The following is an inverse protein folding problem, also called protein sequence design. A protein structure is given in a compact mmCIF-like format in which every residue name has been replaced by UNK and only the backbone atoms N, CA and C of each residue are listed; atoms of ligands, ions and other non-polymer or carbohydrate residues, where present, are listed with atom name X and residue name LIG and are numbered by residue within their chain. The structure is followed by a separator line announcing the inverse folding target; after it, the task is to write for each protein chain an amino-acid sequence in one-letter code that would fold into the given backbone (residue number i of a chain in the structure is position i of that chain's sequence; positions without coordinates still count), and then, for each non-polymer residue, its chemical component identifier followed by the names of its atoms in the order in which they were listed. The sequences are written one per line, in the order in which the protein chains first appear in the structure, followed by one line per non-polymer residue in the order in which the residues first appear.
data_IF_126862551255
#
_entry.id   IF_126862551255
#
_cell.length_a   1.000
_cell.length_b   1.000
_cell.length_c   1.000
_cell.angle_alpha   90.00
_cell.angle_beta   90.00
_cell.angle_gamma   90.00
#
_symmetry.space_group_name_H-M   'P 1'
#
loop_
_entity.id
_entity.type
_entity.pdbx_description
1 polymer ?
#
# COMPACT_ATOMS: atom_id res chain seq x y z
N UNK A 1 -10.64 -6.61 -15.48
CA UNK A 1 -9.76 -5.14 -14.87
C UNK A 1 -10.12 -5.13 -13.62
N UNK A 2 -9.39 -4.84 -13.11
CA UNK A 2 -9.54 -4.68 -11.11
C UNK A 2 -10.76 -3.62 -11.07
N UNK A 3 -11.17 -3.77 -10.21
CA UNK A 3 -12.63 -3.24 -9.75
C UNK A 3 -12.50 -2.37 -8.59
N UNK A 4 -12.44 -1.04 -8.82
CA UNK A 4 -11.77 -0.48 -7.97
C UNK A 4 -13.10 -0.37 -6.46
N UNK A 5 -12.48 -0.36 -5.52
CA UNK A 5 -13.31 -1.05 -4.36
C UNK A 5 -12.98 0.73 -3.33
N UNK A 6 -14.41 1.48 -3.68
CA UNK A 6 -14.27 2.64 -2.80
C UNK A 6 -14.04 2.53 -1.24
N UNK A 7 -13.80 2.15 -0.37
CA UNK A 7 -14.27 1.54 1.06
C UNK A 7 -13.34 0.12 1.23
N UNK A 8 -12.39 0.18 2.37
CA UNK A 8 -11.41 -0.63 2.90
C UNK A 8 -12.26 -1.38 3.65
N UNK A 9 -13.46 -1.19 4.21
CA UNK A 9 -14.85 -2.44 4.42
C UNK A 9 -15.33 -3.26 3.64
N UNK A 10 -14.66 -3.07 2.01
CA UNK A 10 -15.32 -4.49 1.34
C UNK A 10 -14.59 -5.73 0.90
N UNK A 11 -15.21 -6.60 1.20
CA UNK A 11 -14.68 -7.92 0.75
C UNK A 11 -14.04 -8.34 0.08
N UNK A 12 -14.57 -7.30 -0.80
CA UNK A 12 -13.25 -7.35 -2.47
C UNK A 12 -11.53 -6.87 -1.90
N UNK A 13 -11.94 -5.43 -1.67
CA UNK A 13 -10.87 -4.79 -1.05
C UNK A 13 -9.75 -5.51 -0.37
N UNK A 14 -10.23 -6.67 0.51
CA UNK A 14 -9.71 -7.49 1.52
C UNK A 14 -8.94 -8.81 0.47
N UNK A 15 -9.59 -8.93 -0.10
CA UNK A 15 -9.37 -9.98 -1.11
C UNK A 15 -8.07 -9.73 -1.90
N UNK A 16 -8.06 -8.49 -2.61
CA UNK A 16 -7.31 -8.00 -3.28
C UNK A 16 -5.88 -7.76 -3.00
N UNK A 17 -6.29 -7.09 -1.64
CA UNK A 17 -4.88 -6.84 -1.02
C UNK A 17 -4.13 -7.95 -0.59
N UNK A 18 -4.54 -8.95 -0.14
CA UNK A 18 -3.66 -10.24 0.44
C UNK A 18 -3.63 -10.82 -0.64
N UNK A 19 -4.40 -11.10 -2.14
CA UNK A 19 -3.27 -11.23 -3.63
C UNK A 19 -2.14 -10.46 -3.91
N UNK A 20 -2.51 -9.54 -3.65
CA UNK A 20 -1.24 -8.51 -4.09
C UNK A 20 0.21 -8.77 -2.74
N UNK A 21 -0.30 -8.94 -1.45
CA UNK A 21 0.80 -9.22 -0.36
C UNK A 21 1.19 -10.35 -0.68
N UNK A 22 0.59 -11.37 -0.95
CA UNK A 22 0.87 -12.52 -1.66
C UNK A 22 1.96 -13.09 -2.68
N UNK A 23 1.70 -12.10 -3.58
CA UNK A 23 2.50 -11.59 -4.89
C UNK A 23 3.72 -11.19 -4.25
N UNK A 24 3.61 -10.36 -3.81
CA UNK A 24 4.93 -9.27 -2.75
C UNK A 24 6.12 -10.57 -1.92
N UNK A 25 5.14 -11.29 -1.12
CA UNK A 25 5.85 -12.41 -0.47
C UNK A 25 6.68 -13.45 -1.05
N UNK A 26 6.10 -14.11 -2.71
CA UNK A 26 6.06 -14.87 -3.20
C UNK A 26 7.77 -14.02 -4.05
N UNK A 27 7.72 -13.04 -4.63
CA UNK A 27 8.58 -12.45 -5.11
C UNK A 27 9.56 -11.74 -4.16
N UNK A 28 9.86 -11.71 -3.14
CA UNK A 28 11.22 -11.44 -2.10
C UNK A 28 12.01 -12.40 -2.38
N UNK A 29 12.95 -11.41 -2.68
CA UNK A 29 14.40 -12.11 -3.07
C UNK A 29 15.30 -11.65 -1.86
N UNK A 30 14.87 -11.42 -0.43
CA UNK A 30 15.85 -11.21 0.52
C UNK A 30 14.53 -11.99 1.83
N UNK A 31 15.09 -13.10 2.51
CA UNK A 31 14.77 -13.02 3.99
C UNK A 31 13.65 -12.10 4.46
N UNK A 32 14.46 -11.36 4.78
CA UNK A 32 14.11 -9.90 5.54
C UNK A 32 12.67 -8.97 4.44
N UNK A 33 12.83 -8.99 3.40
CA UNK A 33 11.60 -8.52 2.67
C UNK A 33 10.73 -9.66 2.94
N UNK A 34 10.64 -10.78 2.68
CA UNK A 34 9.60 -11.88 2.89
C UNK A 34 8.84 -11.76 4.38
N UNK A 35 10.21 -11.84 5.02
CA UNK A 35 9.19 -11.29 6.57
C UNK A 35 8.38 -10.10 7.10
N UNK A 36 8.73 -9.34 5.86
CA UNK A 36 7.75 -8.13 6.42
C UNK A 36 6.79 -8.45 5.37
N UNK A 37 6.52 -9.01 4.47
CA UNK A 37 5.04 -9.75 3.65
C UNK A 37 4.72 -10.48 4.42
N UNK A 38 5.01 -11.34 5.42
CA UNK A 38 4.71 -12.32 6.25
C UNK A 38 4.04 -11.51 7.39
N UNK A 39 4.80 -10.47 7.69
CA UNK A 39 3.89 -10.03 8.92
C UNK A 39 3.12 -8.55 8.60
N UNK A 40 3.24 -8.42 7.30
CA UNK A 40 1.48 -7.50 6.89
C UNK A 40 0.32 -8.58 6.40
N UNK A 41 0.30 -9.85 5.69
CA UNK A 41 -0.42 -10.77 5.97
C UNK A 41 -0.91 -11.01 7.36
N UNK A 42 0.29 -11.79 8.24
CA UNK A 42 -0.62 -12.01 9.20
C UNK A 42 -1.46 -11.02 10.22
N UNK A 43 -0.80 -9.53 10.13
CA UNK A 43 -2.04 -8.40 10.60
C UNK A 43 -3.39 -8.16 9.69
N UNK A 44 -3.27 -8.32 8.44
CA UNK A 44 -4.30 -8.32 7.48
C UNK A 44 -5.53 -9.28 7.88
N UNK A 45 -5.07 -11.10 8.15
CA UNK A 45 -5.66 -11.78 8.72
C UNK A 45 -6.67 -11.57 9.57
N UNK A 46 -6.00 -10.90 10.89
CA UNK A 46 -6.55 -10.49 11.67
C UNK A 46 -7.74 -9.31 11.90
N UNK A 47 -7.27 -8.12 11.47
CA UNK A 47 -8.04 -6.98 10.94
C UNK A 47 -9.33 -7.62 9.91
N UNK A 48 -9.02 -8.60 9.38
CA UNK A 48 -10.44 -8.79 7.97
C UNK A 48 -10.91 -9.70 8.75
N UNK A 49 -10.57 -10.48 9.73
CA UNK A 49 -10.90 -11.99 10.31
C UNK A 49 -10.88 -12.60 9.11
N UNK A 50 -10.22 -13.31 8.24
CA UNK A 50 -9.84 -13.69 7.36
C UNK A 50 -10.53 -14.97 7.16
N UNK A 51 -9.39 -15.82 8.21
CA UNK A 51 -9.63 -17.07 9.08
C UNK A 51 -9.82 -17.16 10.35
N UNK A 52 -10.82 -18.19 10.77
CA UNK A 52 -11.33 -18.28 11.98
C UNK A 52 -11.04 -20.02 12.46
N UNK A 53 -9.88 -20.02 13.41
CA UNK A 53 -9.73 -21.46 13.55
C UNK A 53 -10.64 -21.51 15.02
N UNK A 54 -11.45 -22.66 14.14
CA UNK A 54 -12.29 -23.20 15.84
C UNK A 54 -11.73 -23.85 16.41
N UNK A 55 -11.95 -24.12 17.59
CA UNK A 55 -11.32 -25.53 18.44
C UNK A 55 -11.68 -26.63 17.90
N UNK A 56 -12.06 -27.06 16.59
CA UNK A 56 -12.01 -28.43 16.08
C UNK A 56 -10.47 -28.20 15.01
N UNK A 57 -10.14 -27.35 14.84
CA UNK A 57 -9.04 -27.13 13.77
C UNK A 57 -9.50 -26.52 12.44
N UNK A 58 -10.45 -26.62 12.64
CA UNK A 58 -11.64 -26.23 11.03
C UNK A 58 -11.42 -24.69 11.22
N UNK A 59 -10.32 -24.33 9.82
CA UNK A 59 -10.34 -22.85 9.53
C UNK A 59 -11.94 -22.74 8.81
N UNK A 60 -12.53 -21.39 9.58
CA UNK A 60 -13.58 -21.18 8.77
C UNK A 60 -13.55 -19.36 8.21
N UNK A 61 -14.49 -18.93 7.61
CA UNK A 61 -13.99 -17.78 7.33
C UNK A 61 -15.31 -17.32 5.66
N UNK A 62 -15.52 -16.38 5.52
CA UNK A 62 -16.44 -15.83 4.59
C UNK A 62 -15.15 -15.48 3.70
N UNK A 63 -14.08 -15.05 3.81
CA UNK A 63 -13.13 -14.30 2.44
C UNK A 63 -12.03 -15.96 2.58
N UNK A 64 -11.62 -16.52 3.47
CA UNK A 64 -11.11 -17.79 3.57
C UNK A 64 -11.45 -18.23 2.52
N UNK A 65 -12.66 -18.55 2.07
CA UNK A 65 -13.57 -19.34 1.03
C UNK A 65 -13.17 -18.91 -0.35
N UNK A 66 -12.91 -17.54 -0.34
CA UNK A 66 -13.13 -17.42 -1.88
C UNK A 66 -11.63 -16.97 -2.08
N UNK A 67 -10.46 -17.18 -0.96
CA UNK A 67 -9.21 -17.21 -1.58
C UNK A 67 -8.86 -18.60 -2.11
N UNK A 68 -8.10 -18.76 -3.29
CA UNK A 68 -7.33 -20.05 -4.02
C UNK A 68 -6.40 -20.36 -2.92
N UNK A 69 -6.51 -22.24 -3.18
CA UNK A 69 -5.67 -22.63 -2.57
C UNK A 69 -4.34 -22.62 -2.29
N UNK A 70 -3.70 -22.50 -3.36
CA UNK A 70 -2.09 -22.04 -3.31
C UNK A 70 -1.93 -20.62 -2.02
N UNK A 71 -3.04 -19.58 -2.31
CA UNK A 71 -3.10 -18.37 -0.84
C UNK A 71 -3.31 -19.17 0.24
N UNK A 72 -4.02 -19.94 0.51
CA UNK A 72 -4.16 -21.00 1.31
C UNK A 72 -2.80 -21.27 2.77
N UNK A 73 -2.13 -21.97 1.56
CA UNK A 73 -0.71 -22.86 1.57
C UNK A 73 0.44 -21.75 2.32
N UNK A 74 0.05 -20.55 1.65
CA UNK A 74 0.58 -19.46 2.23
C UNK A 74 0.69 -19.03 3.58
N UNK A 75 -1.03 -18.46 3.56
CA UNK A 75 -1.41 -18.00 4.38
C UNK A 75 -1.81 -18.86 6.29
N UNK A 76 -1.25 -20.52 5.60
CA UNK A 76 -1.72 -21.50 7.15
C UNK A 76 -0.81 -21.22 7.68
N UNK A 77 0.66 -21.24 7.78
CA UNK A 77 1.76 -20.85 8.34
C UNK A 77 1.50 -19.49 9.31
N UNK A 78 0.71 -18.30 8.65
CA UNK A 78 0.71 -17.15 9.34
C UNK A 78 -0.35 -17.18 10.02
N UNK A 79 -1.41 -18.26 10.18
CA UNK A 79 -1.87 -18.00 10.91
C UNK A 79 -1.93 -18.23 12.98
N UNK A 80 -0.75 -18.33 13.22
CA UNK A 80 -0.03 -19.03 13.72
C UNK A 80 1.37 -18.18 14.55
N UNK A 81 2.04 -17.41 13.25
CA UNK A 81 2.90 -17.00 13.55
C UNK A 81 3.05 -15.41 14.39
N UNK A 82 4.38 -15.10 15.15
CA UNK A 82 3.93 -14.08 15.89
C UNK A 82 5.05 -12.79 14.76
N UNK A 83 5.30 -12.77 13.51
CA UNK A 83 5.59 -11.66 12.99
C UNK A 83 5.58 -10.20 13.61
N UNK A 84 6.65 -9.49 14.17
CA UNK A 84 7.09 -7.63 14.56
C UNK A 84 7.76 -7.14 13.94
N UNK A 85 7.41 -5.97 14.06
CA UNK A 85 8.06 -4.68 12.98
C UNK A 85 8.90 -4.29 14.43
N UNK A 86 10.74 -4.22 14.56
CA UNK A 86 11.37 -3.78 15.15
C UNK A 86 10.99 -2.17 14.98
N UNK A 87 11.20 -1.74 13.67
CA UNK A 87 11.34 -0.56 13.61
C UNK A 87 9.94 0.15 13.13
N UNK A 88 9.17 1.09 13.09
CA UNK A 88 8.51 1.85 12.12
C UNK A 88 8.94 2.44 11.28
N UNK A 89 7.89 2.78 10.06
CA UNK A 89 9.06 3.86 8.85
C UNK A 89 8.19 5.14 9.25
N UNK A 90 9.34 6.04 9.85
CA UNK A 90 9.31 7.23 9.95
C UNK A 90 8.64 8.42 8.87
N UNK A 91 7.84 8.74 8.67
CA UNK A 91 7.36 9.65 7.50
C UNK A 91 6.92 10.77 7.51
N UNK A 92 7.36 11.65 9.01
CA UNK A 92 6.96 12.70 9.53
C UNK A 92 7.98 14.14 8.96
N UNK A 93 9.02 13.66 8.61
CA UNK A 93 10.09 14.56 7.65
C UNK A 93 10.12 14.48 6.12
N UNK A 94 9.23 14.25 5.63
CA UNK A 94 8.95 14.56 4.28
C UNK A 94 9.25 15.57 3.18
N UNK A 95 9.94 16.34 2.05
CA UNK A 95 9.61 17.20 1.41
C UNK A 95 8.18 17.67 0.76
N UNK A 96 8.15 18.50 0.32
CA UNK A 96 6.68 18.92 0.47
C UNK A 96 7.05 19.98 -0.42
N UNK A 97 6.48 19.78 -2.01
CA UNK A 97 5.57 18.32 -2.86
C UNK A 97 7.13 17.21 -2.37
N UNK A 98 6.81 15.96 -2.16
CA UNK A 98 7.77 15.09 -2.68
C UNK A 98 8.03 14.73 -3.93
N UNK A 99 7.13 15.12 -5.10
CA UNK A 99 7.75 14.95 -6.39
C UNK A 99 8.54 15.75 -7.02
N UNK A 100 9.76 14.79 -7.42
CA UNK A 100 11.27 15.34 -8.26
C UNK A 100 12.08 15.97 -6.59
N UNK A 101 11.68 15.88 -5.48
CA UNK A 101 12.91 16.32 -4.27
C UNK A 101 13.55 15.21 -4.11
N UNK A 102 14.69 15.04 -3.19
CA UNK A 102 15.50 14.43 -2.52
C UNK A 102 15.03 13.15 -2.02
N UNK A 103 13.69 12.82 -1.96
CA UNK A 103 13.17 11.97 -1.53
C UNK A 103 11.96 11.66 -2.54
N UNK A 104 12.43 11.99 -3.75
CA UNK A 104 11.10 11.58 -4.72
C UNK A 104 11.76 11.94 -6.08
N UNK A 105 13.31 11.34 -6.71
CA UNK A 105 13.77 11.83 -7.51
C UNK A 105 13.48 10.53 -8.55
N UNK A 106 13.02 9.61 -8.37
CA UNK A 106 12.19 8.76 -9.18
C UNK A 106 11.09 8.11 -9.00
N UNK A 107 10.40 7.09 -10.00
CA UNK A 107 9.01 7.02 -9.89
C UNK A 107 9.10 6.31 -8.77
N UNK A 108 9.99 5.10 -8.24
CA UNK A 108 9.58 4.10 -7.42
C UNK A 108 9.75 5.06 -5.86
N UNK A 109 10.60 5.61 -6.03
CA UNK A 109 10.84 6.29 -4.28
C UNK A 109 9.79 7.40 -4.23
N UNK A 110 9.03 8.33 -5.06
CA UNK A 110 8.25 8.75 -5.06
C UNK A 110 6.86 7.92 -4.76
N UNK A 111 6.51 6.84 -5.71
CA UNK A 111 5.43 6.47 -4.93
C UNK A 111 5.49 5.75 -3.41
N UNK A 112 6.68 5.15 -3.64
CA UNK A 112 6.34 4.22 -2.30
C UNK A 112 6.57 5.61 -0.81
N UNK A 113 7.39 6.70 -1.25
CA UNK A 113 7.29 7.69 0.39
C UNK A 113 6.07 8.58 -0.10
N UNK A 114 5.59 8.84 -1.38
CA UNK A 114 4.16 9.64 -0.57
C UNK A 114 3.19 8.95 -0.50
N UNK A 115 2.65 7.38 -0.55
CA UNK A 115 1.86 5.84 -0.11
C UNK A 115 2.34 6.28 1.37
N UNK A 116 3.62 6.02 1.45
CA UNK A 116 4.17 6.21 3.55
C UNK A 116 3.49 7.43 4.06
N UNK A 117 3.59 8.30 3.68
CA UNK A 117 3.26 9.70 3.54
C UNK A 117 1.96 9.91 4.25
N UNK A 118 1.09 9.37 3.20
CA UNK A 118 -0.37 9.48 3.55
C UNK A 118 -0.69 9.08 4.47
N UNK A 119 -0.13 7.10 4.50
CA UNK A 119 -0.48 6.68 5.68
C UNK A 119 -0.28 6.98 6.68
N UNK A 120 0.98 7.65 7.00
CA UNK A 120 0.79 9.06 8.41
C UNK A 120 0.10 9.91 8.64
N UNK A 121 -1.38 10.28 7.63
CA UNK A 121 -2.13 11.11 8.02
C UNK A 121 -3.30 10.39 8.02
N UNK A 122 -3.94 9.07 7.90
CA UNK A 122 -5.11 8.55 8.13
C UNK A 122 -5.58 8.47 9.58
N UNK A 123 -6.76 9.13 9.82
CA UNK A 123 -7.37 8.53 11.09
C UNK A 123 -8.45 8.03 11.55
N UNK A 124 -9.25 7.36 10.44
CA UNK A 124 -9.68 6.26 10.58
C UNK A 124 -9.20 5.11 11.14
N UNK A 125 -9.89 4.35 12.35
CA UNK A 125 -8.42 3.42 13.24
C UNK A 125 -8.34 2.05 12.60
N UNK A 126 -9.92 1.49 11.85
CA UNK A 126 -9.37 0.34 10.68
C UNK A 126 -8.29 0.39 9.65
N UNK A 127 -8.74 1.57 8.84
CA UNK A 127 -7.74 2.02 7.64
C UNK A 127 -6.46 2.24 8.22
N UNK A 128 -6.46 2.64 9.05
CA UNK A 128 -4.82 3.06 10.04
C UNK A 128 -4.19 1.91 10.02
N UNK A 129 -4.71 0.82 10.27
CA UNK A 129 -4.49 -0.27 11.22
C UNK A 129 -4.19 -0.82 9.69
N UNK A 130 -4.92 -0.99 8.64
CA UNK A 130 -4.74 -1.66 7.51
C UNK A 130 -3.43 -1.04 6.42
N UNK A 131 -3.19 0.10 6.60
CA UNK A 131 -2.50 0.59 5.66
C UNK A 131 -1.05 0.56 6.34
N UNK A 132 -1.42 0.77 7.71
CA UNK A 132 0.26 0.68 8.72
C UNK A 132 0.74 -0.68 8.31
N UNK A 133 0.30 -2.26 8.10
CA UNK A 133 0.67 -3.22 7.58
C UNK A 133 1.33 -3.05 6.72
N UNK A 134 0.38 -2.66 5.88
CA UNK A 134 1.05 -2.67 3.89
C UNK A 134 2.74 -1.58 4.03
N UNK A 135 2.71 -0.96 5.19
CA UNK A 135 4.17 0.08 5.00
C UNK A 135 5.44 -0.47 5.31
N UNK A 136 4.84 -1.80 5.99
CA UNK A 136 6.64 -2.86 5.70
C UNK A 136 6.47 -3.02 4.06
N UNK A 137 6.04 -3.27 3.17
CA UNK A 137 6.26 -3.90 2.51
C UNK A 137 6.35 -2.73 0.89
N UNK A 138 5.52 -1.45 1.25
CA UNK A 138 5.81 -0.63 0.68
C UNK A 138 7.56 0.08 -0.27
N UNK A 139 8.20 -0.25 0.40
CA UNK A 139 9.06 0.52 0.35
C UNK A 139 9.52 -0.72 -0.66
N UNK A 140 9.87 -2.32 -0.34
CA UNK A 140 10.40 -3.12 -1.49
C UNK A 140 9.53 -3.44 -2.74
N UNK A 141 8.24 -3.22 -2.81
CA UNK A 141 7.55 -3.87 -3.51
C UNK A 141 6.78 -2.68 -4.17
N UNK A 142 6.63 -1.94 -5.11
CA UNK A 142 6.18 -0.72 -5.25
C UNK A 142 4.58 -1.12 -5.90
N UNK A 143 4.17 -2.57 -6.23
CA UNK A 143 2.99 -2.85 -6.99
C UNK A 143 2.04 -2.54 -5.60
N UNK A 144 2.42 -2.71 -4.10
CA UNK A 144 1.70 -2.78 -3.00
C UNK A 144 1.46 -1.39 -2.57
N UNK A 145 2.44 -0.94 -3.08
CA UNK A 145 2.19 0.98 -2.96
C UNK A 145 1.31 1.65 -3.57
N UNK A 146 1.48 1.03 -5.00
CA UNK A 146 0.53 1.37 -6.27
C UNK A 146 -0.79 0.84 -5.78
N UNK A 147 -0.88 -0.27 -5.32
CA UNK A 147 -2.56 -0.79 -5.29
C UNK A 147 -3.42 0.24 -4.39
N UNK A 148 -2.62 0.61 -2.65
CA UNK A 148 -2.91 0.74 -1.91
C UNK A 148 -3.12 2.74 -1.92
N UNK A 149 -2.47 3.11 -3.10
CA UNK A 149 -2.25 5.00 -3.14
C UNK A 149 -3.73 5.37 -3.34
N UNK A 150 -4.66 4.87 -4.38
CA UNK A 150 -5.99 5.87 -4.42
C UNK A 150 -6.72 5.20 -3.39
N UNK A 151 -6.65 4.23 -2.46
CA UNK A 151 -7.68 3.81 -1.42
C UNK A 151 -6.72 4.92 0.20
N UNK A 152 -5.57 5.26 0.57
CA UNK A 152 -5.33 5.88 1.46
C UNK A 152 -5.54 7.24 0.92
N UNK A 153 -5.42 7.88 -0.10
CA UNK A 153 -5.70 9.36 -0.49
C UNK A 153 -6.99 9.42 -0.19
N UNK A 154 -8.10 8.62 -0.68
CA UNK A 154 -9.38 8.58 -0.61
C UNK A 154 -9.55 8.87 0.90
N UNK A 155 -9.08 8.37 1.69
CA UNK A 155 -9.06 8.10 3.59
C UNK A 155 -8.69 9.13 4.14
N UNK A 156 -7.47 9.96 3.48
CA UNK A 156 -6.63 11.08 3.86
C UNK A 156 -7.91 12.23 3.57
N UNK A 157 -8.58 12.32 1.97
CA UNK A 157 -9.47 13.46 1.75
C UNK A 157 -10.65 13.41 2.42
N UNK A 158 -10.84 12.10 3.31
CA UNK A 158 -12.63 11.94 4.00
C UNK A 158 -11.84 12.50 5.42
N UNK A 159 -10.67 12.04 6.17
CA UNK A 159 -11.13 12.55 7.82
C UNK A 159 -10.12 13.71 7.76
N UNK A 160 -9.09 13.76 6.72
CA UNK A 160 -7.84 14.75 7.26
C UNK A 160 -8.45 16.11 7.40
N UNK A 161 -7.19 16.84 8.22
CA UNK A 161 -7.51 18.25 8.20
C UNK A 161 -7.18 18.75 6.53
N UNK A 162 -7.31 20.34 6.72
CA UNK A 162 -7.49 20.86 5.51
C UNK A 162 -5.70 21.05 5.45
N UNK A 163 -4.94 21.46 5.74
CA UNK A 163 -3.56 20.85 6.02
C UNK A 163 -2.72 19.58 4.67
N UNK A 164 -4.23 18.65 5.60
CA UNK A 164 -3.31 17.11 5.07
C UNK A 164 -3.91 17.09 3.23
N UNK A 165 -5.36 17.95 3.30
CA UNK A 165 -5.87 18.26 1.84
C UNK A 165 -5.02 19.04 1.11
N UNK A 166 -4.37 20.03 1.66
CA UNK A 166 -3.56 20.80 0.59
C UNK A 166 -2.27 20.38 0.54
N UNK A 167 -1.92 19.29 1.25
CA UNK A 167 -0.53 18.76 0.93
C UNK A 167 -0.83 17.61 -0.14
N UNK A 168 -1.71 17.07 -0.34
CA UNK A 168 -2.43 15.86 -1.08
C UNK A 168 -2.60 16.70 -2.60
N UNK A 169 -3.18 17.85 -2.74
CA UNK A 169 -3.44 18.91 -3.78
C UNK A 169 -2.03 19.38 -4.07
N UNK A 170 -1.34 19.74 -3.41
CA UNK A 170 0.25 20.33 -3.58
C UNK A 170 1.01 19.10 -4.56
N UNK A 171 0.81 17.92 -4.09
CA UNK A 171 1.70 17.04 -4.69
C UNK A 171 1.22 16.73 -6.03
N UNK A 172 -0.39 16.42 -6.25
CA UNK A 172 -0.37 15.92 -7.66
C UNK A 172 -0.62 17.23 -8.76
N UNK A 173 -0.58 18.54 -8.02
CA UNK A 173 -0.67 19.88 -9.16
C UNK A 173 0.88 19.76 -9.75
N UNK A 174 1.76 19.29 -8.34
CA UNK A 174 2.99 19.39 -9.15
C UNK A 174 3.56 18.32 -10.05
N UNK A 175 2.73 17.09 -9.68
CA UNK A 175 2.86 16.29 -11.36
C UNK A 175 2.25 16.91 -12.16
N UNK A 176 0.95 17.66 -12.47
CA UNK A 176 0.75 17.76 -13.43
C UNK A 176 1.18 19.35 -14.04
N UNK A 177 1.95 20.14 -13.54
CA UNK A 177 2.58 21.10 -13.39
C UNK A 177 3.83 20.67 -14.25
N UNK A 178 4.09 19.25 -14.13
CA UNK A 178 5.43 19.50 -14.57
C UNK A 178 5.44 18.10 -16.06
N UNK A 179 4.28 17.66 -16.26
CA UNK A 179 3.82 16.83 -17.02
C UNK A 179 3.37 18.35 -18.27
N UNK A 180 3.14 19.34 -17.63
CA UNK A 180 3.12 20.30 -19.07
C UNK A 180 4.12 21.27 -19.85
N UNK A 181 5.21 20.53 -19.09
CA UNK A 181 6.63 21.52 -19.59
C UNK A 181 6.92 20.63 -20.72
N UNK A 182 7.60 21.10 -22.02
CA UNK A 182 8.81 20.59 -22.92
C UNK A 182 9.46 19.55 -22.31
N UNK A 183 9.20 18.24 -23.28
CA UNK A 183 10.00 16.95 -22.82
C UNK A 183 11.38 17.43 -23.45
N UNK A 184 12.25 18.35 -21.97
CA UNK A 184 13.71 18.62 -22.86
C UNK A 184 14.60 17.41 -22.66
N UNK A 185 14.12 15.97 -22.13
CA UNK A 185 15.02 15.03 -21.55
C UNK A 185 14.84 14.09 -22.47
N UNK A 186 15.52 13.10 -22.80
CA UNK A 186 15.53 11.85 -23.50
C UNK A 186 16.20 10.73 -22.48
N UNK A 187 14.93 9.81 -22.46
CA UNK A 187 15.65 8.35 -21.34
C UNK A 187 14.54 8.47 -19.92
N UNK A 188 15.34 7.53 -19.33
CA UNK A 188 14.14 7.71 -17.74
C UNK A 188 13.43 8.87 -17.34
N UNK A 189 14.03 9.78 -17.24
CA UNK A 189 13.62 10.69 -16.93
C UNK A 189 11.60 11.33 -17.63
N UNK A 190 11.48 11.35 -18.70
CA UNK A 190 9.98 11.15 -19.48
C UNK A 190 10.00 10.09 -18.89
N UNK A 191 9.99 8.64 -18.93
CA UNK A 191 9.30 7.74 -18.16
C UNK A 191 8.61 7.79 -16.51
N UNK A 192 9.67 8.41 -15.60
CA UNK A 192 8.91 8.43 -14.67
C UNK A 192 8.10 9.97 -14.65
N UNK A 193 8.26 10.69 -15.41
CA UNK A 193 7.06 11.90 -15.74
C UNK A 193 5.85 11.11 -16.19
N UNK A 194 5.80 10.18 -17.20
CA UNK A 194 4.47 9.21 -17.83
C UNK A 194 4.11 8.71 -16.78
N UNK A 195 4.77 7.79 -16.37
CA UNK A 195 4.32 7.01 -14.93
C UNK A 195 3.42 7.56 -14.16
N UNK A 196 4.20 8.59 -13.33
CA UNK A 196 3.44 9.80 -12.18
C UNK A 196 2.11 10.11 -13.19
N UNK A 197 2.33 10.57 -13.96
CA UNK A 197 0.87 11.28 -14.58
C UNK A 197 -0.16 10.09 -14.62
N UNK A 198 0.04 8.90 -14.97
CA UNK A 198 -0.86 7.85 -15.13
C UNK A 198 -1.12 7.29 -13.27
N UNK A 199 -0.26 7.59 -12.90
CA UNK A 199 -0.70 6.91 -11.64
C UNK A 199 -1.58 8.47 -10.65
N UNK A 200 -1.19 9.62 -11.24
CA UNK A 200 -2.40 10.24 -11.04
C UNK A 200 -3.74 10.57 -11.35
N UNK A 201 -3.92 9.50 -12.46
CA UNK A 201 -5.50 9.82 -12.85
C UNK A 201 -5.82 8.30 -13.32
N UNK A 202 -5.22 6.91 -12.87
CA UNK A 202 -5.74 5.70 -12.21
C UNK A 202 -6.75 6.14 -11.11
#
# INVERSE_FOLDING_TARGET
MAKFQASIEDDNFAIDLINELVKSFLEATEPRIQDCSAFALQELIQEYEIAVQKVTGVITGKLWQRLPEHVHEILNPLLTSRYRLNTAANWSDLPKPIYRSCKGSNFKDWVSNWTGFLISKVKHPKAQRVFQTCSATIKYHIHVALYILPHVTIQVLQDGVEKDINEVFSEIMEVLTQVKKPDTRHGSASDFRHMSAQTIFS
#
